data_IF_200421190248
#
_entry.id   IF_200421190248
#
_cell.length_a   1.000
_cell.length_b   1.000
_cell.length_c   1.000
_cell.angle_alpha   90.00
_cell.angle_beta   90.00
_cell.angle_gamma   90.00
#
_symmetry.space_group_name_H-M   'P 1'
#
loop_
_entity.id
_entity.type
_entity.pdbx_description
1 polymer ?
#
# COMPACT_ATOMS: atom_id res chain seq x y z
N UNK A 1 -6.81 -50.73 -3.83
CA UNK A 1 -6.88 -50.55 -5.06
C UNK A 1 -8.16 -50.14 -5.71
N UNK A 2 -8.48 -48.84 -5.34
CA UNK A 2 -9.99 -48.20 -5.23
C UNK A 2 -10.60 -48.53 -6.80
N UNK A 3 -11.59 -48.72 -7.54
CA UNK A 3 -11.89 -49.74 -8.62
C UNK A 3 -12.83 -48.39 -8.77
N UNK A 4 -12.69 -47.22 -9.21
CA UNK A 4 -13.97 -46.42 -9.76
C UNK A 4 -14.74 -47.43 -10.85
N UNK A 5 -15.96 -47.97 -10.62
CA UNK A 5 -16.57 -47.98 -11.21
C UNK A 5 -17.95 -47.09 -12.03
N UNK A 6 -17.16 -46.24 -12.78
CA UNK A 6 -18.33 -45.58 -14.08
C UNK A 6 -19.53 -45.89 -14.42
N UNK A 7 -20.68 -46.49 -13.32
CA UNK A 7 -21.66 -46.77 -14.15
C UNK A 7 -22.70 -46.09 -14.65
N UNK A 8 -22.62 -46.73 -16.22
CA UNK A 8 -23.79 -45.95 -17.06
C UNK A 8 -23.90 -44.57 -17.27
N UNK A 9 -22.65 -43.87 -17.72
CA UNK A 9 -23.07 -42.46 -18.23
C UNK A 9 -22.78 -42.48 -19.65
N UNK A 10 -24.13 -42.20 -20.26
CA UNK A 10 -24.31 -42.18 -21.15
C UNK A 10 -23.44 -41.25 -22.28
N UNK A 11 -22.95 -41.44 -23.19
CA UNK A 11 -21.81 -40.44 -24.29
C UNK A 11 -22.18 -39.18 -24.30
N UNK A 12 -23.59 -39.04 -23.75
CA UNK A 12 -24.41 -37.69 -24.14
C UNK A 12 -23.86 -36.96 -22.82
N UNK A 13 -23.79 -37.92 -21.72
CA UNK A 13 -23.62 -36.95 -20.56
C UNK A 13 -22.15 -36.83 -20.36
N UNK A 14 -21.05 -37.19 -20.50
CA UNK A 14 -19.60 -37.94 -20.40
C UNK A 14 -19.39 -36.29 -21.66
N UNK A 15 -19.84 -35.99 -22.41
CA UNK A 15 -19.72 -34.84 -23.54
C UNK A 15 -20.25 -33.54 -22.69
N UNK A 16 -21.48 -33.90 -21.85
CA UNK A 16 -21.98 -32.47 -20.98
C UNK A 16 -20.54 -32.00 -19.91
N UNK A 17 -20.18 -33.07 -19.46
CA UNK A 17 -19.21 -33.02 -18.00
C UNK A 17 -17.74 -32.44 -19.16
N UNK A 18 -17.51 -32.88 -20.02
CA UNK A 18 -16.22 -32.63 -20.48
C UNK A 18 -16.50 -30.73 -21.04
N UNK A 19 -17.36 -30.61 -21.70
CA UNK A 19 -17.69 -28.95 -21.92
C UNK A 19 -17.44 -28.33 -20.82
N UNK A 20 -18.79 -28.72 -19.37
CA UNK A 20 -18.18 -27.92 -18.39
C UNK A 20 -16.86 -27.66 -17.86
N UNK A 21 -16.08 -28.54 -18.04
CA UNK A 21 -14.77 -28.76 -17.75
C UNK A 21 -13.95 -27.74 -18.58
N UNK A 22 -14.12 -27.79 -19.87
CA UNK A 22 -13.91 -26.80 -20.61
C UNK A 22 -14.25 -25.45 -20.29
N UNK A 23 -15.52 -25.27 -19.95
CA UNK A 23 -15.84 -23.86 -19.80
C UNK A 23 -15.50 -22.91 -18.20
N UNK A 24 -15.42 -23.98 -17.45
CA UNK A 24 -14.78 -23.61 -15.90
C UNK A 24 -13.61 -23.28 -15.91
N UNK A 25 -12.53 -24.63 -16.68
CA UNK A 25 -10.58 -23.63 -16.71
C UNK A 25 -10.72 -22.95 -17.67
N UNK A 26 -11.54 -22.41 -18.78
CA UNK A 26 -11.47 -21.15 -19.32
C UNK A 26 -11.55 -20.09 -18.38
N UNK A 27 -13.08 -19.87 -17.91
CA UNK A 27 -13.59 -19.05 -16.95
C UNK A 27 -12.01 -19.27 -15.93
N UNK A 28 -10.89 -19.59 -15.21
CA UNK A 28 -10.61 -19.69 -14.51
C UNK A 28 -9.35 -18.95 -15.17
N UNK A 29 -8.99 -19.00 -16.34
CA UNK A 29 -7.67 -18.48 -16.68
C UNK A 29 -7.98 -17.46 -17.00
N UNK A 30 -9.18 -16.51 -17.39
CA UNK A 30 -9.82 -15.29 -17.31
C UNK A 30 -9.78 -14.27 -16.29
N UNK A 31 -10.21 -15.23 -14.80
CA UNK A 31 -10.27 -14.99 -13.44
C UNK A 31 -8.67 -14.46 -13.22
N UNK A 32 -8.00 -15.41 -13.16
CA UNK A 32 -6.37 -15.11 -12.72
C UNK A 32 -5.56 -14.11 -13.30
N UNK A 33 -5.09 -12.93 -11.71
CA UNK A 33 -4.33 -12.55 -12.81
C UNK A 33 -3.02 -12.87 -13.31
N UNK A 34 -2.30 -12.25 -14.05
CA UNK A 34 -1.34 -12.55 -14.75
C UNK A 34 0.38 -12.34 -14.29
N UNK A 35 1.07 -12.96 -14.02
CA UNK A 35 2.04 -13.11 -12.49
C UNK A 35 3.67 -12.22 -13.43
N UNK A 36 3.62 -11.04 -13.16
CA UNK A 36 4.75 -10.65 -13.93
C UNK A 36 6.25 -10.79 -12.92
N UNK A 37 6.14 -11.55 -11.55
CA UNK A 37 7.10 -11.82 -10.92
C UNK A 37 7.43 -10.44 -10.23
N UNK A 38 9.20 -10.19 -10.70
CA UNK A 38 9.73 -8.86 -10.64
C UNK A 38 10.04 -8.30 -11.53
N UNK A 39 9.15 -8.19 -12.56
CA UNK A 39 9.39 -7.88 -14.03
C UNK A 39 8.17 -6.51 -13.48
N UNK A 40 8.77 -5.11 -13.64
CA UNK A 40 7.98 -3.70 -13.33
C UNK A 40 7.57 -3.57 -14.77
N UNK A 41 8.43 -3.80 -15.85
CA UNK A 41 7.71 -3.41 -17.22
C UNK A 41 6.70 -4.57 -17.58
N UNK A 42 6.37 -5.62 -17.32
CA UNK A 42 5.88 -6.64 -17.46
C UNK A 42 4.53 -6.10 -16.93
N UNK A 43 4.55 -5.67 -15.47
CA UNK A 43 3.26 -4.99 -14.70
C UNK A 43 2.82 -3.40 -15.49
N UNK A 44 3.54 -2.95 -15.80
CA UNK A 44 3.25 -1.21 -16.34
C UNK A 44 2.39 -1.54 -17.59
N UNK A 45 2.91 -2.35 -18.07
CA UNK A 45 2.09 -2.40 -19.59
C UNK A 45 1.03 -3.37 -19.24
N UNK A 46 0.80 -3.96 -18.03
CA UNK A 46 -0.55 -4.41 -17.70
C UNK A 46 -1.94 -3.45 -16.99
N UNK A 47 -1.11 -2.87 -16.67
CA UNK A 47 -1.68 -1.87 -15.34
C UNK A 47 -2.11 -0.88 -16.30
N UNK A 48 -1.25 -0.19 -17.41
CA UNK A 48 -1.52 1.22 -18.01
C UNK A 48 -3.11 0.86 -18.81
N UNK A 49 -3.25 -0.59 -19.40
CA UNK A 49 -4.56 -1.15 -19.99
C UNK A 49 -5.85 -1.35 -18.57
N UNK A 50 -5.14 -1.13 -17.35
CA UNK A 50 -6.04 -1.99 -16.57
C UNK A 50 -6.13 -3.45 -16.56
N UNK A 51 -5.48 -4.11 -17.42
CA UNK A 51 -5.59 -5.80 -17.24
C UNK A 51 -5.01 -6.19 -15.59
N UNK A 52 -5.76 -7.36 -15.35
CA UNK A 52 -5.02 -8.16 -13.94
C UNK A 52 -3.83 -8.70 -14.08
N UNK A 53 -2.94 -8.22 -13.21
CA UNK A 53 -1.58 -8.72 -13.24
C UNK A 53 -1.26 -8.41 -11.79
N UNK A 54 0.10 -9.16 -11.52
CA UNK A 54 0.52 -8.78 -9.94
C UNK A 54 2.46 -8.83 -10.45
N UNK A 55 2.38 -7.68 -9.29
CA UNK A 55 3.97 -7.54 -9.08
C UNK A 55 4.79 -7.53 -7.61
N UNK A 56 5.95 -8.27 -7.48
CA UNK A 56 6.49 -7.91 -6.70
C UNK A 56 8.07 -6.93 -6.98
N UNK A 57 7.87 -5.76 -5.90
CA UNK A 57 8.91 -5.24 -6.13
C UNK A 57 9.76 -4.59 -4.54
N UNK A 58 10.80 -4.35 -4.69
CA UNK A 58 11.69 -3.83 -3.33
C UNK A 58 11.72 -2.09 -3.51
N UNK A 59 11.30 -1.16 -2.99
CA UNK A 59 11.36 -0.13 -3.32
C UNK A 59 12.06 0.76 -2.22
N UNK A 60 12.89 1.59 -1.93
CA UNK A 60 13.28 1.80 -0.69
C UNK A 60 13.58 0.99 0.71
N UNK A 61 14.02 -0.44 -0.01
CA UNK A 61 14.40 -1.53 1.30
C UNK A 61 12.96 -2.18 1.36
N UNK A 62 11.95 -1.80 1.54
CA UNK A 62 10.68 -2.42 1.90
C UNK A 62 10.04 -3.46 0.20
N UNK A 63 10.01 -4.43 0.66
CA UNK A 63 9.11 -5.32 -0.33
C UNK A 63 7.34 -5.04 -0.43
N UNK A 64 7.17 -4.55 -1.64
CA UNK A 64 5.64 -4.65 -1.92
C UNK A 64 5.19 -5.57 -3.23
N UNK A 65 3.50 -5.80 -3.02
CA UNK A 65 3.30 -6.42 -3.96
C UNK A 65 2.03 -6.06 -4.68
N UNK A 66 2.62 -5.68 -5.79
CA UNK A 66 1.04 -4.85 -6.37
C UNK A 66 0.28 -5.89 -7.29
N UNK A 67 -1.04 -5.21 -7.52
CA UNK A 67 -1.93 -6.42 -8.15
C UNK A 67 -3.22 -5.21 -8.49
N UNK A 68 -3.64 -5.78 -10.00
CA UNK A 68 -4.80 -5.06 -10.80
C UNK A 68 -5.70 -6.00 -10.55
N UNK A 69 -6.88 -5.49 -10.31
CA UNK A 69 -7.93 -6.16 -9.54
C UNK A 69 -9.03 -5.76 -11.46
N UNK A 70 -8.55 -4.51 -11.70
CA UNK A 70 -9.13 -4.50 -12.79
C UNK A 70 -10.28 -3.18 -13.09
N UNK A 71 -10.65 -2.82 -13.86
CA UNK A 71 -11.33 -1.71 -14.34
C UNK A 71 -12.76 -1.29 -13.49
N UNK A 72 -13.28 0.25 -12.82
CA UNK A 72 -14.53 0.33 -12.67
C UNK A 72 -14.87 1.83 -12.85
N UNK A 73 -15.38 2.00 -14.04
CA UNK A 73 -15.51 3.67 -14.22
C UNK A 73 -14.32 4.14 -15.17
N UNK A 74 -13.71 5.31 -15.28
CA UNK A 74 -12.97 5.93 -15.44
C UNK A 74 -11.09 4.98 -14.62
N UNK A 75 -11.48 4.47 -13.73
CA UNK A 75 -10.26 4.57 -12.48
C UNK A 75 -9.79 2.70 -12.68
N UNK A 76 -8.96 2.43 -12.79
CA UNK A 76 -8.06 2.01 -12.30
C UNK A 76 -7.49 0.97 -10.82
N UNK A 77 -8.79 -0.05 -11.05
CA UNK A 77 -8.35 -0.84 -9.34
C UNK A 77 -7.20 -1.43 -9.22
N UNK A 78 -6.31 -1.20 -8.30
CA UNK A 78 -5.14 -1.98 -7.54
C UNK A 78 -5.00 -2.00 -6.47
N UNK A 79 -4.72 -3.48 -5.64
CA UNK A 79 -3.94 -3.07 -4.39
C UNK A 79 -2.98 -3.23 -4.26
N UNK A 80 -2.26 -2.38 -3.10
CA UNK A 80 -0.68 -2.24 -2.53
C UNK A 80 -0.68 -2.89 -1.70
N UNK A 81 0.17 -4.00 -0.99
CA UNK A 81 0.31 -4.74 0.16
C UNK A 81 1.46 -5.05 0.49
N UNK A 82 1.94 -4.33 1.90
CA UNK A 82 3.45 -4.15 1.82
C UNK A 82 3.71 -5.31 2.92
N UNK A 83 4.45 -6.45 2.35
CA UNK A 83 4.69 -7.32 2.52
C UNK A 83 5.53 -7.47 3.70
N UNK A 84 7.36 -6.71 3.44
CA UNK A 84 8.00 -6.80 4.37
C UNK A 84 8.79 -5.13 4.36
N UNK A 85 8.88 -4.89 5.49
CA UNK A 85 9.92 -3.87 5.66
C UNK A 85 11.24 -3.91 5.89
N UNK A 86 12.31 -2.96 5.02
CA UNK A 86 13.91 -3.84 5.31
C UNK A 86 13.95 -3.92 6.44
N UNK A 87 15.46 -4.44 6.75
CA UNK A 87 15.77 -4.63 8.43
C UNK A 87 16.97 -3.42 9.01
N UNK A 88 16.62 -2.93 8.32
CA UNK A 88 17.56 -1.00 8.67
C UNK A 88 16.95 -0.26 9.23
N UNK A 89 14.97 -0.66 9.29
CA UNK A 89 14.12 -0.11 10.24
C UNK A 89 13.86 -0.22 10.96
N UNK A 90 13.16 0.65 12.08
CA UNK A 90 12.66 0.72 13.84
C UNK A 90 11.82 -0.66 13.46
N UNK A 91 11.91 -1.40 14.29
CA UNK A 91 11.15 -2.76 14.95
C UNK A 91 9.80 -2.51 15.23
N UNK A 92 9.38 -1.17 15.13
CA UNK A 92 7.70 -0.55 15.96
C UNK A 92 7.20 -0.35 14.44
N UNK A 93 7.94 0.46 13.19
CA UNK A 93 7.57 0.80 12.14
C UNK A 93 7.36 -0.40 11.19
N UNK A 94 7.87 -1.99 11.84
CA UNK A 94 7.43 -3.12 11.18
C UNK A 94 6.07 -3.64 11.61
N UNK A 95 6.23 -3.51 12.61
CA UNK A 95 4.74 -3.97 14.05
C UNK A 95 3.33 -2.88 12.82
N UNK A 96 3.99 -1.97 12.97
CA UNK A 96 2.81 -1.00 12.54
C UNK A 96 2.63 -0.80 10.45
N UNK A 97 3.71 -1.09 10.13
CA UNK A 97 3.03 -0.99 8.54
C UNK A 97 3.02 -2.48 7.92
N UNK A 98 3.80 -3.52 8.12
CA UNK A 98 3.91 -4.89 7.03
C UNK A 98 2.91 -5.41 7.44
N UNK A 99 2.48 -6.16 6.15
CA UNK A 99 1.35 -6.47 6.19
C UNK A 99 0.38 -6.06 6.19
N UNK A 100 -0.03 -4.53 5.87
CA UNK A 100 -0.83 -4.18 5.74
C UNK A 100 -1.07 -3.56 4.02
N UNK A 101 -2.73 -4.04 3.65
CA UNK A 101 -2.55 -3.30 2.75
C UNK A 101 -3.41 -1.75 2.40
N UNK A 102 -3.73 -1.43 1.23
CA UNK A 102 -4.66 -0.76 0.76
C UNK A 102 -5.12 -0.90 -0.85
N UNK A 103 -6.31 -0.57 -1.18
CA UNK A 103 -7.11 -0.62 -2.42
C UNK A 103 -6.65 1.16 -2.94
N UNK A 104 -6.26 0.90 -4.63
CA UNK A 104 -6.77 2.33 -4.98
C UNK A 104 -7.20 2.28 -6.11
N UNK A 105 -8.40 3.42 -6.84
CA UNK A 105 -8.81 4.19 -7.47
C UNK A 105 -8.00 4.48 -8.49
N UNK A 106 -6.70 4.12 -9.57
CA UNK A 106 -6.06 5.20 -9.94
C UNK A 106 -6.67 5.95 -11.20
N UNK A 107 -6.82 6.79 -11.58
CA UNK A 107 -7.10 7.32 -13.03
C UNK A 107 -6.21 6.63 -13.97
N UNK A 108 -7.12 5.98 -15.09
CA UNK A 108 -6.52 5.60 -16.18
C UNK A 108 -5.75 6.24 -17.38
N UNK A 109 -5.90 7.55 -17.36
CA UNK A 109 -5.33 8.77 -18.03
C UNK A 109 -3.90 8.69 -17.09
N UNK A 110 -3.93 8.92 -16.13
CA UNK A 110 -2.76 8.81 -15.36
C UNK A 110 -1.48 7.25 -15.11
N UNK A 111 -2.36 6.89 -15.29
CA UNK A 111 -1.49 5.28 -15.60
C UNK A 111 -0.72 5.49 -17.02
N UNK A 112 -1.82 6.09 -18.12
CA UNK A 112 -1.28 6.08 -19.36
C UNK A 112 0.29 6.90 -19.80
N UNK A 113 0.47 7.94 -18.37
CA UNK A 113 1.43 8.97 -18.54
C UNK A 113 2.61 8.67 -17.42
N UNK A 114 2.48 8.01 -16.64
CA UNK A 114 3.32 7.49 -15.23
C UNK A 114 2.77 6.32 -15.12
N UNK A 115 3.95 5.47 -14.99
CA UNK A 115 4.28 4.15 -14.19
C UNK A 115 3.85 4.21 -12.77
N UNK A 116 3.36 3.28 -12.01
CA UNK A 116 2.69 3.38 -10.47
C UNK A 116 3.59 3.54 -9.58
N UNK A 117 5.06 3.30 -10.22
CA UNK A 117 6.19 3.87 -9.03
C UNK A 117 6.37 5.07 -9.12
N UNK A 118 6.23 5.93 -10.31
CA UNK A 118 6.44 7.29 -10.47
C UNK A 118 5.55 8.67 -9.90
N UNK A 119 4.45 7.34 -9.90
CA UNK A 119 3.22 8.59 -8.90
C UNK A 119 3.33 9.05 -7.22
N UNK A 120 3.97 10.04 -7.21
CA UNK A 120 4.20 10.66 -5.66
C UNK A 120 3.40 10.24 -4.96
N UNK A 121 1.99 11.06 -5.43
CA UNK A 121 0.89 11.77 -4.69
C UNK A 121 -0.65 9.96 -4.89
N UNK A 122 0.39 9.02 -4.65
CA UNK A 122 -0.80 7.58 -4.90
C UNK A 122 -1.56 7.57 -3.90
N UNK A 123 -1.07 7.68 -3.18
CA UNK A 123 -1.84 7.79 -1.69
C UNK A 123 -2.64 8.55 -1.53
N UNK A 124 -2.99 9.08 -2.37
CA UNK A 124 -4.05 10.17 -2.27
C UNK A 124 -5.39 9.84 -3.23
N UNK A 125 -4.96 8.67 -4.11
CA UNK A 125 -6.41 7.54 -4.87
C UNK A 125 -6.31 6.09 -3.68
N UNK A 126 -5.88 6.05 -2.68
CA UNK A 126 -5.70 4.91 -2.09
C UNK A 126 -6.96 4.88 -0.74
N UNK A 127 -7.22 3.83 -0.34
CA UNK A 127 -7.80 3.85 0.93
C UNK A 127 -7.37 2.44 1.79
N UNK A 128 -7.61 2.33 3.01
CA UNK A 128 -6.76 1.18 3.75
C UNK A 128 -5.96 1.18 4.28
N UNK A 129 -5.71 0.25 5.33
CA UNK A 129 -4.73 -0.14 6.67
C UNK A 129 -3.70 0.42 6.66
N UNK A 130 -2.96 0.56 5.52
CA UNK A 130 -1.37 0.42 5.09
C UNK A 130 -1.82 2.19 5.07
N UNK A 131 -2.63 3.06 4.66
CA UNK A 131 -2.45 4.55 4.58
C UNK A 131 -2.62 4.74 5.85
N UNK A 132 -3.78 4.65 6.28
CA UNK A 132 -4.12 4.87 7.81
C UNK A 132 -3.19 4.84 8.77
N UNK A 133 -2.41 3.62 8.46
CA UNK A 133 -0.94 3.50 9.99
C UNK A 133 -0.07 4.49 9.42
N UNK A 134 0.36 4.86 8.17
CA UNK A 134 1.25 5.89 7.56
C UNK A 134 0.87 6.84 8.04
N UNK A 135 -0.23 7.46 7.75
CA UNK A 135 -0.55 8.55 8.72
C UNK A 135 -0.46 8.69 9.77
N UNK A 136 -0.47 7.81 10.86
CA UNK A 136 -0.67 7.92 11.88
C UNK A 136 0.94 7.98 12.66
N UNK A 137 1.58 7.38 12.00
CA UNK A 137 3.25 7.65 12.08
C UNK A 137 4.17 8.98 12.22
N UNK A 138 3.31 9.51 10.90
CA UNK A 138 3.65 10.73 10.15
C UNK A 138 2.91 12.02 11.47
N UNK A 139 1.72 11.67 11.67
CA UNK A 139 1.30 12.86 13.27
C UNK A 139 1.89 12.51 14.59
N UNK A 140 2.59 11.18 14.86
CA UNK A 140 2.99 11.08 16.27
C UNK A 140 4.77 11.61 15.93
N UNK A 141 5.55 11.66 14.62
CA UNK A 141 6.76 12.32 14.28
C UNK A 141 6.39 13.96 14.51
N UNK A 142 5.15 14.25 13.96
CA UNK A 142 4.80 15.84 13.80
C UNK A 142 4.73 16.38 15.12
N UNK A 143 3.95 15.53 16.10
CA UNK A 143 3.70 16.02 17.31
C UNK A 143 4.90 15.61 18.11
N UNK A 144 5.64 15.03 18.12
CA UNK A 144 6.69 14.82 19.02
C UNK A 144 8.12 15.69 18.37
N UNK A 145 7.63 16.30 17.33
CA UNK A 145 8.84 17.42 16.51
C UNK A 145 8.39 18.87 17.69
N UNK A 146 7.19 19.38 17.11
CA UNK A 146 6.27 20.41 17.51
C UNK A 146 6.50 20.19 19.15
N UNK A 147 6.12 19.38 20.15
CA UNK A 147 6.45 19.42 21.53
C UNK A 147 7.83 19.39 22.21
N UNK A 148 8.65 18.85 21.32
CA UNK A 148 10.00 18.98 21.67
C UNK A 148 10.49 20.66 21.78
N UNK A 149 10.15 21.12 19.87
CA UNK A 149 10.48 22.73 19.70
C UNK A 149 9.93 23.63 20.65
N UNK A 150 8.58 23.34 21.21
CA UNK A 150 7.54 24.15 21.88
C UNK A 150 8.42 24.56 23.46
N UNK A 151 8.66 23.05 24.05
CA UNK A 151 8.86 22.76 24.91
C UNK A 151 10.40 23.51 25.36
N UNK A 152 11.33 23.47 24.70
CA UNK A 152 12.59 24.45 24.56
C UNK A 152 12.34 25.86 24.69
N UNK A 153 10.98 26.72 23.94
CA UNK A 153 11.17 27.56 23.91
C UNK A 153 10.30 28.32 24.91
N UNK A 154 9.75 27.81 25.73
CA UNK A 154 9.18 27.77 27.17
C UNK A 154 10.23 27.94 28.10
N UNK A 155 11.41 27.03 27.96
CA UNK A 155 12.41 27.34 29.27
C UNK A 155 13.56 28.68 29.20
N UNK A 156 13.82 29.00 27.52
CA UNK A 156 14.29 30.09 27.63
C UNK A 156 13.53 31.34 27.84
N UNK A 157 12.26 31.26 27.67
CA UNK A 157 11.69 32.31 27.59
C UNK A 157 11.36 32.67 29.32
N UNK A 158 11.31 31.22 29.94
CA UNK A 158 11.31 31.71 31.76
C UNK A 158 12.45 32.24 32.27
N UNK A 159 13.76 31.65 31.81
CA UNK A 159 14.66 31.92 32.26
C UNK A 159 15.13 33.54 31.81
N UNK A 160 14.77 34.07 30.20
CA UNK A 160 14.93 35.37 30.15
C UNK A 160 14.31 36.28 31.27
N UNK A 161 12.77 36.07 31.22
CA UNK A 161 11.75 36.12 32.22
C UNK A 161 12.70 36.33 33.59
N UNK A 162 13.23 35.61 34.14
CA UNK A 162 13.62 35.30 35.44
C UNK A 162 15.09 36.61 35.60
N UNK A 163 15.99 36.97 34.45
CA UNK A 163 16.87 37.40 34.57
C UNK A 163 16.26 38.70 34.46
N UNK A 164 15.21 38.97 33.54
CA UNK A 164 14.92 40.31 33.35
C UNK A 164 14.38 41.16 34.47
N UNK A 165 13.63 39.96 35.50
CA UNK A 165 13.09 40.67 36.55
C UNK A 165 13.99 41.04 37.63
N UNK A 166 15.32 40.41 37.79
CA UNK A 166 16.36 40.47 38.58
C UNK A 166 16.87 41.93 38.84
N UNK A 167 16.94 42.29 37.19
CA UNK A 167 17.68 43.75 36.84
C UNK A 167 16.69 44.94 37.12
N UNK A 168 15.26 44.44 37.28
CA UNK A 168 14.37 45.64 37.80
C UNK A 168 14.27 45.83 39.25
N UNK A 169 14.43 44.97 39.92
CA UNK A 169 14.97 44.77 41.40
C UNK A 169 16.15 46.03 42.24
N UNK A 170 16.59 45.59 41.10
CA UNK A 170 18.39 47.00 41.76
C UNK A 170 17.81 47.96 41.63
N UNK A 171 17.23 48.00 40.39
CA UNK A 171 16.97 49.90 40.00
C UNK A 171 16.09 51.25 40.85
N UNK A 172 15.17 49.73 41.36
CA UNK A 172 13.78 50.64 42.51
C UNK A 172 14.68 50.75 43.78
N UNK A 173 15.95 50.57 44.11
CA UNK A 173 16.30 50.64 45.53
C UNK A 173 17.75 51.70 45.50
N UNK A 174 17.91 52.34 44.72
CA UNK A 174 18.86 53.95 44.56
C UNK A 174 18.03 54.94 44.00
#
# INVERSE_FOLDING_TARGET
>A
MHKFTLHSLDAKKIYIICILLIVLTLSLLLFYPKNCRNDENCFNTLANKCMKSKVETMNKGNLYLYEVKGKKGNDCILTIFLKTIGTSQDEILNQMLAQKGMICGVPMDLLQIKNISQINDISDYCTGPLKEAALEIVLEKVYSIVVANIGQITLEYENILSAATMNTSLINNT
#
